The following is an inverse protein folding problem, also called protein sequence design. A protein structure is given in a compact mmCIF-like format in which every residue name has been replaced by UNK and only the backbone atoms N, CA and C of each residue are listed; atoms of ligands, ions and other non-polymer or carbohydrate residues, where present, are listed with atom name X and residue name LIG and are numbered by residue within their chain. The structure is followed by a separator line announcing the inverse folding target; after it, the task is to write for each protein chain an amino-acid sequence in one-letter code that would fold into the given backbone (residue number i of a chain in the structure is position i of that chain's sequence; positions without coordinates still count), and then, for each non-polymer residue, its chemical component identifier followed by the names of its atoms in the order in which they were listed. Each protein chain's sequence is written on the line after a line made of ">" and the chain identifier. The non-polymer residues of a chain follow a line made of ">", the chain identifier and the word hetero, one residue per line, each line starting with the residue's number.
data_IF_376994351158
#
_entry.id   IF_376994351158
#
_cell.length_a   1.000
_cell.length_b   1.000
_cell.length_c   1.000
_cell.angle_alpha   90.00
_cell.angle_beta   90.00
_cell.angle_gamma   90.00
#
_symmetry.space_group_name_H-M   'P 1'
#
loop_
_entity.id
_entity.type
_entity.pdbx_description
1 polymer ?
#
# COMPACT_ATOMS: atom_id res chain seq x y z
N UNK A 1 20.09 -19.26 11.54
CA UNK A 1 20.34 -18.39 11.04
C UNK A 1 19.47 -18.36 9.24
N UNK A 2 18.24 -18.00 9.05
CA UNK A 2 17.84 -17.86 7.90
C UNK A 2 18.92 -16.87 7.06
N UNK A 3 18.86 -17.16 5.95
CA UNK A 3 19.78 -16.39 4.99
C UNK A 3 19.17 -15.44 4.42
N UNK A 4 19.21 -13.85 4.96
CA UNK A 4 18.26 -12.84 4.48
C UNK A 4 17.91 -13.05 2.89
N UNK A 5 17.12 -13.48 2.44
CA UNK A 5 17.30 -13.01 0.97
C UNK A 5 17.19 -11.18 0.59
N UNK A 6 18.18 -10.78 0.33
CA UNK A 6 17.97 -9.23 -0.36
C UNK A 6 17.93 -9.13 -1.47
N UNK A 7 16.78 -8.61 -2.05
CA UNK A 7 15.91 -8.75 -3.53
C UNK A 7 16.76 -7.29 -4.26
N UNK A 8 16.87 -7.32 -5.24
CA UNK A 8 17.13 -6.36 -6.13
C UNK A 8 15.71 -5.34 -6.16
N UNK A 9 16.05 -4.10 -6.69
CA UNK A 9 14.97 -3.61 -6.98
C UNK A 9 13.89 -3.53 -8.24
N UNK A 10 14.29 -4.53 -9.00
CA UNK A 10 14.13 -4.88 -10.01
C UNK A 10 13.33 -6.44 -9.51
N UNK A 11 13.67 -7.17 -8.92
CA UNK A 11 13.25 -8.27 -8.39
C UNK A 11 11.78 -7.23 -7.36
N UNK A 12 12.22 -6.99 -6.57
CA UNK A 12 11.15 -6.04 -5.49
C UNK A 12 9.96 -5.37 -6.21
N UNK A 13 10.15 -4.60 -7.43
CA UNK A 13 9.27 -4.48 -8.62
C UNK A 13 8.59 -5.50 -9.50
N UNK A 14 9.31 -6.86 -9.57
CA UNK A 14 8.49 -7.47 -10.04
C UNK A 14 7.30 -8.01 -9.39
N UNK A 15 8.16 -8.50 -8.28
CA UNK A 15 7.21 -9.34 -7.22
C UNK A 15 6.26 -8.32 -6.79
N UNK A 16 6.19 -7.12 -6.52
CA UNK A 16 4.88 -6.22 -6.08
C UNK A 16 3.74 -6.21 -7.20
N UNK A 17 4.32 -6.66 -8.72
CA UNK A 17 3.59 -6.53 -9.75
C UNK A 17 2.78 -7.51 -9.97
N UNK A 18 3.47 -8.31 -9.49
CA UNK A 18 2.69 -10.04 -9.42
C UNK A 18 1.78 -9.99 -8.21
N UNK A 19 2.04 -9.25 -7.17
CA UNK A 19 1.02 -9.35 -5.88
C UNK A 19 -0.41 -8.33 -6.37
N UNK A 20 -0.30 -6.93 -6.91
CA UNK A 20 -1.16 -6.18 -7.69
C UNK A 20 -2.01 -6.89 -8.48
N UNK A 21 -1.07 -7.87 -9.56
CA UNK A 21 -2.24 -8.53 -10.34
C UNK A 21 -3.20 -9.42 -9.91
N UNK A 22 -2.48 -10.09 -8.70
CA UNK A 22 -3.42 -11.28 -8.26
C UNK A 22 -4.34 -10.76 -7.71
N UNK A 23 -4.36 -9.38 -6.88
CA UNK A 23 -5.13 -8.62 -6.20
C UNK A 23 -6.26 -8.32 -7.23
N UNK A 24 -6.16 -7.84 -7.95
CA UNK A 24 -7.02 -7.09 -8.89
C UNK A 24 -7.84 -8.26 -9.63
N UNK A 25 -7.23 -9.36 -10.13
CA UNK A 25 -8.22 -10.70 -10.95
C UNK A 25 -8.79 -11.54 -9.91
N UNK A 26 -8.54 -11.38 -8.12
CA UNK A 26 -9.17 -11.98 -7.17
C UNK A 26 -9.86 -10.89 -6.54
N UNK A 27 -10.01 -9.88 -6.88
CA UNK A 27 -10.78 -8.27 -6.45
C UNK A 27 -13.11 -9.10 -6.90
N UNK A 28 -13.40 -8.02 -5.94
CA UNK A 28 -14.89 -8.37 -6.12
C UNK A 28 -15.18 -7.18 -7.43
N UNK A 29 -15.78 -7.75 -8.57
CA UNK A 29 -16.60 -6.97 -9.83
C UNK A 29 -17.74 -6.25 -9.23
N UNK A 30 -17.02 -5.10 -8.39
CA UNK A 30 -17.85 -3.59 -8.70
C UNK A 30 -17.91 -2.98 -8.39
N UNK A 31 -18.79 -1.37 -8.57
CA UNK A 31 -17.84 -0.20 -8.28
C UNK A 31 -17.37 0.00 -7.40
N UNK A 32 -18.07 -0.05 -6.34
CA UNK A 32 -16.86 0.08 -4.92
C UNK A 32 -15.20 0.25 -5.34
N UNK A 33 -14.93 -1.37 -5.68
CA UNK A 33 -13.37 -1.65 -6.14
C UNK A 33 -12.89 -0.97 -6.92
N UNK A 34 -13.98 -0.70 -8.09
CA UNK A 34 -13.21 0.27 -9.34
C UNK A 34 -13.13 1.78 -9.05
N UNK A 35 -14.15 2.49 -8.21
CA UNK A 35 -13.47 4.19 -7.87
C UNK A 35 -12.49 3.67 -6.41
N UNK A 36 -12.50 2.64 -5.94
CA UNK A 36 -10.79 2.61 -5.17
C UNK A 36 -10.22 2.78 -5.64
N UNK A 37 -9.90 1.86 -6.52
CA UNK A 37 -8.47 1.85 -7.45
C UNK A 37 -8.57 2.63 -7.99
N UNK A 38 -9.19 3.58 -9.03
CA UNK A 38 -9.41 4.55 -9.84
C UNK A 38 -8.45 6.01 -8.75
N UNK A 39 -9.11 6.06 -7.22
CA UNK A 39 -8.91 6.98 -6.37
C UNK A 39 -7.88 6.94 -6.01
N UNK A 40 -6.99 5.59 -6.23
CA UNK A 40 -5.56 5.26 -5.66
C UNK A 40 -4.68 6.14 -6.88
N UNK A 41 -5.21 5.55 -7.87
CA UNK A 41 -4.22 6.41 -8.80
C UNK A 41 -4.28 7.76 -9.45
N UNK A 42 -5.26 7.97 -8.90
CA UNK A 42 -5.55 9.44 -8.65
C UNK A 42 -4.55 10.28 -8.05
N UNK A 43 -4.36 9.47 -6.43
CA UNK A 43 -3.38 9.87 -5.64
C UNK A 43 -2.30 9.67 -6.15
N UNK A 44 -1.76 8.93 -6.36
CA UNK A 44 -0.27 8.26 -6.57
C UNK A 44 0.08 8.93 -7.82
N UNK A 45 -0.85 9.60 -9.03
CA UNK A 45 -0.55 10.74 -9.97
C UNK A 45 -0.81 12.31 -9.31
N UNK A 46 -1.20 12.42 -9.26
CA UNK A 46 -0.87 14.09 -7.96
C UNK A 46 -0.35 14.11 -6.95
N UNK A 47 0.42 12.84 -6.31
CA UNK A 47 1.73 12.73 -5.23
C UNK A 47 0.94 13.19 -4.15
N UNK A 48 -0.62 12.80 -3.78
CA UNK A 48 -1.09 12.46 -2.66
C UNK A 48 -0.74 11.66 -1.96
N UNK A 49 -0.29 10.30 -2.65
CA UNK A 49 0.14 9.31 -1.96
C UNK A 49 1.26 8.93 -2.85
N UNK A 50 2.20 8.58 -1.90
CA UNK A 50 3.31 7.35 -2.16
C UNK A 50 3.33 5.96 -1.59
N UNK A 51 4.14 5.55 -2.64
CA UNK A 51 4.50 3.83 -2.75
C UNK A 51 5.46 3.42 -2.46
N UNK A 52 6.56 3.04 -1.65
CA UNK A 52 7.89 2.01 -1.50
C UNK A 52 7.93 0.85 -1.32
N UNK A 53 8.80 -0.34 -1.43
CA UNK A 53 8.79 -1.37 -0.83
C UNK A 53 10.20 -0.80 -0.49
N UNK A 54 10.52 -1.98 0.58
CA UNK A 54 12.11 -2.08 1.58
C UNK A 54 12.69 -3.15 0.51
N UNK A 55 13.78 -3.32 0.11
CA UNK A 55 14.41 -4.28 -0.23
C UNK A 55 14.74 -5.73 0.32
N UNK A 56 15.06 -5.11 1.64
CA UNK A 56 15.28 -6.42 2.35
C UNK A 56 15.00 -6.43 3.92
N UNK A 57 14.84 -7.86 4.81
CA UNK A 57 14.22 -8.15 5.56
C UNK A 57 12.69 -7.57 5.90
N UNK A 58 11.89 -8.41 6.46
CA UNK A 58 10.48 -8.46 6.38
C UNK A 58 10.44 -7.13 7.79
N UNK A 59 9.90 -6.19 7.27
CA UNK A 59 9.28 -5.00 8.20
C UNK A 59 7.79 -5.70 8.79
N UNK A 60 8.29 -6.25 9.80
CA UNK A 60 6.89 -6.73 10.89
C UNK A 60 6.28 -5.44 11.64
N UNK A 61 6.57 -4.47 11.53
CA UNK A 61 6.27 -3.34 12.62
C UNK A 61 5.02 -2.63 11.45
N UNK A 62 3.97 -2.16 12.18
CA UNK A 62 2.75 -1.60 11.78
C UNK A 62 2.82 -0.31 12.44
N UNK A 63 3.63 0.93 11.99
CA UNK A 63 3.30 1.67 12.49
C UNK A 63 2.67 2.81 11.27
N UNK A 64 2.07 3.90 12.59
CA UNK A 64 1.09 4.78 11.74
C UNK A 64 1.63 6.07 12.40
N UNK A 65 2.81 7.01 11.88
CA UNK A 65 2.87 8.23 12.10
C UNK A 65 1.94 9.59 11.49
N UNK A 66 1.37 10.14 12.53
CA UNK A 66 0.82 11.60 11.33
C UNK A 66 1.42 12.88 11.86
N UNK A 67 1.50 13.78 11.18
CA UNK A 67 2.24 14.71 11.53
C UNK A 67 1.17 15.78 11.66
N UNK A 68 0.93 16.87 12.56
CA UNK A 68 0.31 17.70 12.73
C UNK A 68 0.33 19.38 11.77
N UNK A 69 -0.91 19.69 11.33
CA UNK A 69 -0.03 21.23 10.88
C UNK A 69 0.66 22.15 11.77
N UNK A 70 1.15 23.20 11.01
CA UNK A 70 1.50 24.46 11.88
C UNK A 70 0.91 25.00 12.57
N UNK A 71 1.35 25.43 13.79
CA UNK A 71 0.51 25.78 14.97
C UNK A 71 -0.24 24.79 15.72
N UNK A 72 -0.50 23.73 15.39
CA UNK A 72 -0.98 22.94 16.45
C UNK A 72 -0.16 23.08 17.73
N UNK A 73 -0.36 22.23 19.09
CA UNK A 73 0.16 21.79 20.37
C UNK A 73 1.26 20.91 20.03
N UNK A 74 0.84 19.95 19.30
CA UNK A 74 1.60 18.70 19.26
C UNK A 74 2.08 18.52 18.03
N UNK A 75 3.23 18.79 18.08
CA UNK A 75 3.78 17.79 16.30
C UNK A 75 3.47 17.07 15.55
N UNK A 76 2.88 16.22 16.34
CA UNK A 76 2.06 14.73 15.66
C UNK A 76 1.86 13.55 16.76
N UNK A 77 1.67 12.16 15.99
CA UNK A 77 1.48 11.23 16.97
C UNK A 77 1.94 9.69 15.97
N UNK A 78 2.26 8.78 17.73
CA UNK A 78 2.57 7.81 16.51
C UNK A 78 1.54 5.99 17.18
N UNK A 79 0.84 5.76 16.27
CA UNK A 79 0.30 4.73 16.72
C UNK A 79 1.01 3.25 15.81
N UNK A 80 1.35 2.31 17.09
CA UNK A 80 1.85 1.18 16.60
C UNK A 80 1.09 0.00 17.23
N UNK A 81 0.96 -1.18 16.78
CA UNK A 81 0.70 -2.71 17.51
C UNK A 81 -0.01 -3.33 16.09
N UNK A 82 -0.90 -4.48 16.50
CA UNK A 82 -0.93 -5.12 15.37
C UNK A 82 -2.00 -5.11 14.36
N UNK A 83 -2.41 -3.91 14.48
CA UNK A 83 -2.94 -3.33 13.03
C UNK A 83 -2.71 -3.43 11.55
N UNK A 84 -2.83 -4.01 10.91
CA UNK A 84 -2.67 -4.03 9.05
C UNK A 84 -3.42 -2.80 9.10
N UNK A 85 -3.00 -2.22 8.22
CA UNK A 85 -3.86 -0.86 6.89
C UNK A 85 -5.65 -1.82 6.13
N UNK A 86 -5.96 -2.35 7.32
CA UNK A 86 -7.12 -2.84 6.58
C UNK A 86 -8.58 -2.78 7.09
N UNK A 87 -9.56 -2.80 6.43
CA UNK A 87 -11.06 -2.65 7.19
C UNK A 87 -10.98 -3.40 8.17
N UNK A 88 -10.65 -4.49 8.72
CA UNK A 88 -11.04 -5.83 9.93
C UNK A 88 -9.69 -5.09 10.36
N UNK A 89 -8.55 -4.49 10.35
CA UNK A 89 -7.47 -4.05 11.09
C UNK A 89 -7.63 -2.95 11.83
N UNK A 90 -8.63 -2.02 11.16
CA UNK A 90 -9.15 -0.48 11.97
C UNK A 90 -10.47 -0.52 12.57
N UNK A 91 -11.42 -1.43 12.13
CA UNK A 91 -12.79 -1.58 12.56
C UNK A 91 -12.78 -2.86 13.52
N UNK A 92 -12.76 -3.82 12.74
CA UNK A 92 -13.15 -5.21 12.69
C UNK A 92 -12.48 -6.54 14.30
N UNK A 93 -11.33 -6.27 13.93
CA UNK A 93 -10.57 -6.94 14.56
C UNK A 93 -10.41 -6.22 16.23
N UNK A 94 -10.35 -7.48 17.33
CA UNK A 94 -9.93 -6.95 18.85
C UNK A 94 -8.30 -6.53 18.49
N UNK A 95 -7.57 -5.20 17.84
CA UNK A 95 -6.49 -4.94 18.07
C UNK A 95 -5.29 -4.25 19.12
N UNK A 96 -4.19 -4.24 19.47
CA UNK A 96 -3.66 -3.92 20.40
C UNK A 96 -3.24 -2.80 20.18
N UNK A 97 -3.51 -2.23 20.18
CA UNK A 97 -2.76 -0.70 19.62
C UNK A 97 -1.97 0.48 20.87
N UNK A 98 -1.39 0.85 20.74
CA UNK A 98 -0.54 1.87 21.81
C UNK A 98 -0.59 3.41 20.56
N UNK A 99 -1.11 4.60 21.39
CA UNK A 99 -0.96 5.84 20.62
C UNK A 99 0.47 6.38 22.03
N UNK A 100 1.53 7.18 21.21
CA UNK A 100 2.86 7.48 22.02
C UNK A 100 2.52 8.94 21.50
N UNK A 101 2.41 10.00 22.45
CA UNK A 101 1.99 11.16 22.58
C UNK A 101 3.07 12.36 22.74
N UNK A 102 4.43 11.53 22.98
CA UNK A 102 6.03 12.45 23.21
C UNK A 102 6.04 12.60 21.74
N UNK A 103 6.67 13.87 22.15
CA UNK A 103 7.35 14.81 20.77
C UNK A 103 8.45 13.71 20.77
N UNK A 104 8.63 13.29 21.70
CA UNK A 104 10.80 12.33 20.99
C UNK A 104 10.47 11.35 20.51
N UNK A 105 9.15 10.52 20.73
CA UNK A 105 8.74 9.14 20.03
C UNK A 105 8.56 9.51 19.11
N UNK A 106 7.77 10.66 18.53
CA UNK A 106 7.59 11.12 17.29
C UNK A 106 8.47 11.34 16.42
N UNK A 107 9.20 12.28 17.27
CA UNK A 107 10.83 12.46 16.59
C UNK A 107 11.55 11.27 16.13
N UNK A 108 11.72 10.37 17.01
CA UNK A 108 12.59 9.09 16.68
C UNK A 108 12.13 7.87 15.59
N UNK A 109 10.42 8.29 15.72
CA UNK A 109 9.62 7.04 15.06
C UNK A 109 10.14 7.67 13.42
N UNK A 110 9.71 9.09 13.65
CA UNK A 110 9.67 9.79 11.72
C UNK A 110 11.12 9.70 11.39
N UNK A 111 12.05 9.47 12.10
CA UNK A 111 14.11 9.89 11.62
C UNK A 111 13.86 8.66 11.17
N UNK A 112 13.45 7.52 11.94
CA UNK A 112 13.62 5.94 11.33
C UNK A 112 12.87 5.61 10.20
N UNK A 113 11.77 6.38 10.66
CA UNK A 113 10.34 6.15 9.12
C UNK A 113 11.63 6.24 7.49
N UNK A 114 12.13 7.95 8.21
CA UNK A 114 12.65 8.36 6.80
C UNK A 114 14.39 7.79 6.68
N UNK A 115 14.52 7.34 7.46
CA UNK A 115 16.03 6.41 7.12
C UNK A 115 15.91 5.30 6.12
N UNK A 116 14.84 4.27 6.65
CA UNK A 116 14.33 2.89 5.78
C UNK A 116 13.71 3.71 4.27
N UNK A 117 12.42 4.72 4.13
CA UNK A 117 12.22 5.24 3.66
C UNK A 117 13.54 5.63 1.93
N UNK A 118 14.44 6.38 2.68
CA UNK A 118 15.61 7.17 1.87
C UNK A 118 16.32 5.38 1.08
N UNK A 119 16.11 4.60 1.59
CA UNK A 119 16.23 3.21 0.88
C UNK A 119 14.95 2.60 0.03
N UNK A 120 14.26 2.65 0.58
CA UNK A 120 13.22 2.30 0.00
C UNK A 120 13.09 2.23 -1.91
N UNK A 121 12.49 1.42 -2.04
CA UNK A 121 12.28 1.24 -4.07
C UNK A 121 10.73 2.03 -4.29
N UNK A 122 11.07 2.68 -4.95
CA UNK A 122 9.59 3.73 -5.40
C UNK A 122 8.85 2.53 -6.90
N UNK A 123 7.64 2.72 -5.99
CA UNK A 123 6.37 1.50 -6.69
C UNK A 123 5.23 2.03 -7.85
N UNK A 124 5.41 3.49 -7.96
CA UNK A 124 4.63 4.36 -8.48
C UNK A 124 3.94 3.95 -9.53
N UNK A 125 5.32 4.22 -10.33
CA UNK A 125 4.84 3.61 -12.20
C UNK A 125 4.95 1.98 -12.32
N UNK A 126 5.23 1.27 -11.45
CA UNK A 126 4.63 -0.15 -12.00
C UNK A 126 3.43 -0.27 -10.77
N UNK A 127 2.53 0.10 -10.05
CA UNK A 127 1.33 0.37 -9.06
C UNK A 127 0.68 0.96 -10.92
N UNK A 128 0.88 1.68 -11.16
CA UNK A 128 0.06 2.35 -12.53
C UNK A 128 -0.25 1.86 -13.50
N UNK A 129 1.00 1.40 -13.92
CA UNK A 129 1.15 0.29 -15.49
C UNK A 129 0.18 -1.05 -15.14
N UNK A 130 0.63 -1.80 -14.09
CA UNK A 130 0.06 -3.23 -13.67
C UNK A 130 -1.61 -3.12 -13.68
N UNK A 131 -1.92 -2.03 -12.94
CA UNK A 131 -3.94 -2.26 -13.04
C UNK A 131 -4.48 -2.03 -13.60
N UNK A 132 -3.76 -0.74 -14.91
CA UNK A 132 -4.24 -0.59 -15.89
C UNK A 132 -3.79 -1.71 -17.29
N UNK A 133 -2.91 -2.63 -17.21
CA UNK A 133 -2.76 -3.71 -17.96
C UNK A 133 -4.03 -4.64 -18.07
N UNK A 134 -4.35 -4.96 -16.27
CA UNK A 134 -5.20 -5.91 -16.09
C UNK A 134 -6.82 -5.28 -16.04
N UNK A 135 -6.78 -3.87 -15.75
CA UNK A 135 -8.48 -2.85 -16.26
C UNK A 135 -8.64 -3.30 -17.65
N UNK A 136 -7.35 -3.21 -18.29
CA UNK A 136 -7.63 -3.25 -20.10
C UNK A 136 -8.05 -4.73 -20.53
N UNK A 137 -7.35 -5.84 -20.04
CA UNK A 137 -6.97 -7.04 -20.14
C UNK A 137 -8.84 -8.07 -19.63
N UNK A 138 -9.57 -7.44 -18.96
CA UNK A 138 -10.86 -7.79 -18.14
C UNK A 138 -11.64 -7.32 -19.14
N UNK A 139 -11.44 -6.00 -19.48
CA UNK A 139 -12.46 -5.63 -20.80
C UNK A 139 -12.19 -6.63 -22.05
N UNK A 140 -11.15 -6.86 -22.48
CA UNK A 140 -10.74 -7.83 -23.56
C UNK A 140 -11.50 -9.09 -23.59
N UNK A 141 -11.72 -9.77 -22.78
CA UNK A 141 -11.87 -11.00 -22.04
C UNK A 141 -13.89 -10.54 -22.13
N UNK A 142 -14.35 -9.85 -21.60
CA UNK A 142 -15.82 -9.44 -21.65
C UNK A 142 -16.13 -9.43 -23.14
N UNK A 143 -15.60 -9.16 -24.07
CA UNK A 143 -16.32 -9.07 -25.71
C UNK A 143 -16.32 -10.58 -26.18
N UNK A 144 -15.68 -11.41 -25.95
CA UNK A 144 -15.55 -12.73 -26.17
C UNK A 144 -16.69 -13.81 -25.51
N UNK A 145 -17.07 -13.57 -24.62
CA UNK A 145 -18.37 -14.14 -23.49
C UNK A 145 -19.25 -13.83 -23.68
N UNK A 146 -19.90 -12.50 -24.58
CA UNK A 146 -21.39 -11.99 -24.81
C UNK A 146 -21.45 -12.93 -26.27
N UNK A 147 -20.91 -13.68 -27.61
CA UNK A 147 -21.20 -13.77 -28.33
C UNK A 147 -21.66 -14.96 -28.75
N UNK A 148 -21.33 -16.02 -27.10
CA UNK A 148 -21.93 -17.55 -27.31
C UNK A 148 -23.28 -17.67 -26.22
N UNK A 149 -23.50 -16.60 -26.17
CA UNK A 149 -25.47 -17.14 -25.99
C UNK A 149 -26.41 -17.39 -27.08
N UNK A 150 -26.92 -19.11 -26.94
CA UNK A 150 -27.93 -19.29 -28.04
C UNK A 150 -29.04 -18.23 -27.44
N UNK A 151 -30.01 -17.76 -28.15
CA UNK A 151 -31.01 -16.69 -28.29
C UNK A 151 -31.95 -17.46 -27.84
#
# INVERSE_FOLDING_TARGET
>A
MQATLQFSHAETKEEFSNAVAAEMEHSEDNSNVEEGVNKFLEWLHFGKLEIKAYPSENIHAKLYIMTFVEGDKDVGRVITGSSNFTQAGLVDNLEFNVELKDRADYEFALAKFNELWGNAVDLKDKYIVTTQVQSSGVHGSRLENDEDRPV
#
